data_IF_726338104008
#
_entry.id   IF_726338104008
#
_cell.length_a   1.000
_cell.length_b   1.000
_cell.length_c   1.000
_cell.angle_alpha   90.00
_cell.angle_beta   90.00
_cell.angle_gamma   90.00
#
_symmetry.space_group_name_H-M   'P 1'
#
loop_
_entity.id
_entity.type
_entity.pdbx_description
1 polymer ?
#
# COMPACT_ATOMS: atom_id res chain seq x y z
N UNK A 1 7.07 -20.24 -14.63
CA UNK A 1 5.92 -21.45 -14.05
C UNK A 1 5.58 -21.20 -12.62
N UNK A 2 5.10 -22.58 -12.18
CA UNK A 2 4.73 -22.35 -10.83
C UNK A 2 3.06 -22.71 -10.64
N UNK A 3 2.68 -22.77 -9.18
CA UNK A 3 1.60 -23.17 -9.36
C UNK A 3 0.86 -22.12 -8.69
N UNK A 4 -0.37 -21.59 -8.74
CA UNK A 4 -1.77 -20.94 -7.39
C UNK A 4 -2.40 -21.27 -7.56
N UNK A 5 -2.76 -21.06 -6.32
CA UNK A 5 -3.79 -21.75 -5.16
C UNK A 5 -4.45 -20.28 -4.50
N UNK A 6 -5.89 -20.22 -5.04
CA UNK A 6 -6.65 -19.32 -4.59
C UNK A 6 -7.84 -20.05 -3.76
N UNK A 7 -7.90 -19.45 -2.12
CA UNK A 7 -8.84 -20.45 -1.20
C UNK A 7 -8.55 -21.90 -1.27
N UNK A 8 -7.13 -22.46 -1.54
CA UNK A 8 -6.87 -23.93 -1.57
C UNK A 8 -7.19 -24.46 -2.52
N UNK A 9 -7.52 -24.02 -3.90
CA UNK A 9 -7.97 -24.52 -5.15
C UNK A 9 -7.40 -23.78 -6.32
N UNK A 10 -7.42 -24.12 -7.92
CA UNK A 10 -7.02 -23.51 -9.02
C UNK A 10 -7.98 -22.44 -9.07
N UNK A 11 -7.41 -21.27 -9.23
CA UNK A 11 -7.87 -20.22 -9.84
C UNK A 11 -8.82 -20.34 -11.08
N UNK A 12 -8.67 -21.49 -11.88
CA UNK A 12 -8.99 -21.77 -13.12
C UNK A 12 -10.47 -22.63 -12.80
N UNK A 13 -10.27 -23.00 -11.85
CA UNK A 13 -12.32 -23.93 -11.51
C UNK A 13 -13.10 -22.49 -11.16
N UNK A 14 -14.09 -22.95 -11.86
CA UNK A 14 -15.35 -22.27 -12.18
C UNK A 14 -15.93 -21.48 -10.68
N UNK A 15 -15.65 -22.79 -9.51
CA UNK A 15 -16.22 -21.91 -8.24
C UNK A 15 -15.11 -20.70 -7.62
N UNK A 16 -13.72 -21.12 -7.52
CA UNK A 16 -12.70 -19.80 -7.17
C UNK A 16 -13.27 -18.52 -7.94
N UNK A 17 -13.01 -18.77 -9.48
CA UNK A 17 -13.23 -17.61 -10.06
C UNK A 17 -14.35 -16.34 -9.71
N UNK A 18 -15.79 -17.27 -9.50
CA UNK A 18 -16.09 -16.42 -8.91
C UNK A 18 -16.39 -15.70 -8.15
N UNK A 19 -15.51 -16.22 -6.90
CA UNK A 19 -15.30 -15.57 -5.83
C UNK A 19 -14.34 -14.26 -5.61
N UNK A 20 -13.59 -13.82 -6.95
CA UNK A 20 -12.71 -12.96 -7.70
C UNK A 20 -13.33 -11.68 -7.87
N UNK A 21 -13.47 -10.49 -7.56
CA UNK A 21 -13.66 -8.98 -8.22
C UNK A 21 -12.34 -8.92 -8.92
N UNK A 22 -12.38 -8.20 -10.00
CA UNK A 22 -10.92 -7.68 -10.20
C UNK A 22 -11.41 -5.92 -10.99
N UNK A 23 -10.72 -5.48 -10.81
CA UNK A 23 -10.75 -4.18 -11.31
C UNK A 23 -9.28 -3.84 -11.85
N UNK A 24 -9.06 -3.34 -12.93
CA UNK A 24 -7.78 -3.72 -14.03
C UNK A 24 -7.75 -1.48 -13.91
N UNK A 25 -6.43 -1.21 -14.08
CA UNK A 25 -5.86 -0.05 -14.31
C UNK A 25 -7.31 1.04 -14.98
N UNK A 26 -7.49 0.49 -16.34
CA UNK A 26 -8.66 1.50 -17.05
C UNK A 26 -9.94 0.56 -16.86
N UNK A 27 -10.70 0.84 -16.40
CA UNK A 27 -12.14 -0.20 -16.10
C UNK A 27 -12.93 0.22 -17.66
N UNK A 28 -13.49 -1.57 -17.83
CA UNK A 28 -13.67 -1.57 -19.34
C UNK A 28 -15.12 -1.22 -19.48
N UNK A 29 -15.68 0.19 -19.64
CA UNK A 29 -16.94 0.44 -19.35
C UNK A 29 -17.28 1.01 -20.66
N UNK A 30 -18.50 0.80 -20.99
CA UNK A 30 -19.33 0.97 -22.36
C UNK A 30 -19.63 2.45 -22.58
N UNK A 31 -19.11 3.53 -22.88
CA UNK A 31 -18.92 5.05 -22.27
C UNK A 31 -20.28 5.45 -22.93
N UNK A 32 -20.43 4.70 -24.10
CA UNK A 32 -22.29 5.03 -24.06
C UNK A 32 -23.62 5.16 -23.34
N UNK A 33 -23.18 3.76 -22.69
CA UNK A 33 -24.02 3.43 -21.65
C UNK A 33 -23.36 4.26 -20.00
N UNK A 34 -25.10 4.18 -19.15
CA UNK A 34 -25.16 5.33 -17.74
C UNK A 34 -24.29 4.14 -16.95
N UNK A 35 -23.87 4.88 -15.53
CA UNK A 35 -23.36 3.44 -14.56
C UNK A 35 -24.20 2.39 -14.42
N UNK A 36 -25.93 2.66 -14.10
CA UNK A 36 -26.58 1.54 -14.09
C UNK A 36 -26.41 0.61 -15.32
N UNK A 37 -26.74 1.34 -16.34
CA UNK A 37 -26.89 0.03 -17.65
C UNK A 37 -25.76 -0.26 -17.81
N UNK A 38 -24.39 -0.07 -17.60
CA UNK A 38 -22.82 -0.99 -17.29
C UNK A 38 -22.55 -1.96 -16.29
N UNK A 39 -23.57 -1.97 -14.92
CA UNK A 39 -24.27 -2.46 -13.66
C UNK A 39 -25.00 -3.63 -14.15
N UNK A 40 -26.13 -3.32 -14.74
CA UNK A 40 -27.15 -4.20 -15.25
C UNK A 40 -26.33 -5.42 -16.14
N UNK A 41 -25.99 -4.73 -17.45
CA UNK A 41 -25.40 -5.49 -18.49
C UNK A 41 -24.42 -6.60 -17.56
N UNK A 42 -23.39 -6.23 -16.87
CA UNK A 42 -22.46 -7.35 -16.60
C UNK A 42 -23.21 -8.15 -14.74
N UNK A 43 -24.42 -7.79 -14.33
CA UNK A 43 -24.81 -8.22 -13.36
C UNK A 43 -25.89 -9.73 -14.35
N UNK A 44 -26.22 -9.27 -15.31
CA UNK A 44 -27.12 -10.04 -16.47
C UNK A 44 -25.94 -11.46 -16.98
N UNK A 45 -24.89 -11.17 -17.57
CA UNK A 45 -23.53 -11.46 -18.02
C UNK A 45 -22.83 -13.12 -16.99
N UNK A 46 -23.39 -12.00 -15.37
CA UNK A 46 -22.74 -13.19 -14.20
C UNK A 46 -24.10 -13.86 -13.92
N UNK A 47 -25.11 -13.68 -14.66
CA UNK A 47 -26.39 -15.07 -14.14
C UNK A 47 -26.78 -14.30 -12.76
N UNK A 48 -26.78 -12.97 -12.51
CA UNK A 48 -27.72 -12.47 -10.91
C UNK A 48 -29.04 -12.76 -11.65
N UNK A 49 -29.87 -13.35 -10.95
CA UNK A 49 -30.93 -13.36 -10.44
C UNK A 49 -31.56 -11.87 -9.56
N UNK A 50 -32.44 -11.01 -10.91
CA UNK A 50 -33.36 -9.74 -9.96
C UNK A 50 -31.96 -8.91 -9.68
N UNK A 51 -30.97 -8.54 -10.26
CA UNK A 51 -29.78 -7.78 -9.52
C UNK A 51 -30.23 -6.08 -9.64
N UNK A 52 -31.57 -5.71 -9.89
CA UNK A 52 -31.37 -4.34 -9.88
C UNK A 52 -31.25 -3.92 -8.37
N UNK A 53 -31.80 -4.73 -7.01
CA UNK A 53 -31.73 -3.92 -5.72
C UNK A 53 -30.07 -3.58 -5.38
N UNK A 54 -29.17 -5.03 -5.87
CA UNK A 54 -27.92 -4.89 -5.57
C UNK A 54 -27.00 -4.05 -6.66
N UNK A 55 -27.78 -4.10 -7.71
CA UNK A 55 -26.89 -2.68 -8.76
C UNK A 55 -27.27 -1.08 -8.05
N UNK A 56 -28.36 -0.88 -7.28
CA UNK A 56 -28.85 -0.06 -6.66
C UNK A 56 -27.72 0.59 -5.35
N UNK A 57 -27.70 -0.53 -4.63
CA UNK A 57 -26.93 -0.99 -3.68
C UNK A 57 -25.35 -0.26 -3.56
N UNK A 58 -24.62 -1.17 -5.08
CA UNK A 58 -23.68 -0.80 -4.80
C UNK A 58 -23.24 0.44 -5.44
N UNK A 59 -23.76 1.31 -6.53
CA UNK A 59 -23.73 2.82 -6.88
C UNK A 59 -24.11 3.68 -5.49
N UNK A 60 -24.77 3.04 -4.92
CA UNK A 60 -24.89 3.95 -3.48
C UNK A 60 -23.68 4.05 -2.91
N UNK A 61 -23.54 2.39 -2.43
CA UNK A 61 -22.21 2.41 -1.93
C UNK A 61 -20.67 3.15 -1.94
N UNK A 62 -20.44 3.08 -3.65
CA UNK A 62 -19.41 3.73 -4.28
C UNK A 62 -20.14 4.95 -4.49
N UNK A 63 -20.43 5.49 -4.07
CA UNK A 63 -20.86 7.10 -4.58
C UNK A 63 -21.83 7.31 -5.65
N UNK A 64 -22.91 6.35 -6.63
CA UNK A 64 -22.23 6.97 -7.96
C UNK A 64 -24.31 6.59 -7.96
N UNK A 65 -24.33 6.83 -6.69
CA UNK A 65 -26.54 6.61 -6.74
C UNK A 65 -26.85 7.64 -7.52
N UNK A 66 -26.49 8.94 -7.51
CA UNK A 66 -27.10 10.28 -7.94
C UNK A 66 -26.98 10.44 -9.02
N UNK A 67 -25.44 9.92 -9.88
CA UNK A 67 -25.69 10.12 -11.28
C UNK A 67 -26.50 10.19 -12.35
N UNK A 68 -27.47 9.52 -12.06
CA UNK A 68 -28.94 8.91 -13.45
C UNK A 68 -28.42 8.74 -14.36
N UNK A 69 -28.76 9.71 -15.61
CA UNK A 69 -28.29 8.99 -16.82
C UNK A 69 -27.47 9.37 -17.29
N UNK A 70 -26.55 10.01 -16.46
CA UNK A 70 -25.37 10.41 -16.86
C UNK A 70 -24.07 9.45 -18.02
N UNK A 71 -23.77 9.69 -18.86
CA UNK A 71 -23.18 8.79 -19.60
C UNK A 71 -21.56 8.70 -19.25
N UNK A 72 -20.96 6.94 -19.41
CA UNK A 72 -20.06 6.99 -18.70
C UNK A 72 -18.60 7.81 -19.12
N UNK A 73 -18.70 8.06 -20.64
CA UNK A 73 -17.76 8.68 -21.33
C UNK A 73 -17.76 10.16 -20.92
N UNK A 74 -18.48 11.07 -19.76
CA UNK A 74 -18.72 12.06 -19.43
C UNK A 74 -18.01 12.22 -17.81
N UNK A 75 -17.88 10.57 -17.59
CA UNK A 75 -17.30 11.04 -15.95
C UNK A 75 -15.96 11.05 -15.94
N UNK A 76 -15.47 11.73 -14.81
CA UNK A 76 -14.18 11.88 -14.44
C UNK A 76 -13.61 10.71 -13.94
N UNK A 77 -12.20 10.78 -13.75
CA UNK A 77 -11.52 9.25 -13.16
C UNK A 77 -11.82 8.80 -12.19
N UNK A 78 -11.83 9.18 -11.30
CA UNK A 78 -12.14 8.73 -9.60
C UNK A 78 -13.93 8.09 -9.82
N UNK A 79 -14.81 8.54 -11.00
CA UNK A 79 -16.32 8.52 -11.12
C UNK A 79 -16.16 7.07 -12.27
N UNK A 80 -15.00 7.24 -12.77
CA UNK A 80 -14.63 6.19 -13.70
C UNK A 80 -14.35 4.84 -12.81
N UNK A 81 -13.33 4.68 -11.93
CA UNK A 81 -12.44 4.05 -10.90
C UNK A 81 -13.41 3.75 -9.95
N UNK A 82 -14.48 4.20 -9.62
CA UNK A 82 -15.86 3.86 -8.29
C UNK A 82 -17.05 2.78 -8.95
N UNK A 83 -17.02 2.96 -9.91
CA UNK A 83 -17.54 2.68 -11.03
C UNK A 83 -17.02 0.98 -11.23
N UNK A 84 -16.04 1.05 -11.89
CA UNK A 84 -15.14 -0.58 -11.86
C UNK A 84 -14.60 -0.75 -10.34
N UNK A 85 -14.98 -0.29 -9.27
CA UNK A 85 -15.02 -1.34 -8.20
C UNK A 85 -15.93 -1.61 -8.08
N UNK A 86 -17.23 -1.10 -8.53
CA UNK A 86 -18.57 -1.64 -7.88
C UNK A 86 -19.18 -2.83 -9.04
N UNK A 87 -18.35 -2.52 -10.27
CA UNK A 87 -18.69 -3.77 -11.06
C UNK A 87 -17.64 -5.04 -10.40
N UNK A 88 -16.61 -4.68 -9.97
CA UNK A 88 -16.00 -5.59 -9.28
C UNK A 88 -16.57 -6.53 -8.15
N UNK A 89 -17.40 -5.97 -7.35
CA UNK A 89 -18.16 -6.03 -6.24
C UNK A 89 -19.95 -7.20 -6.98
N UNK A 90 -20.04 -7.43 -7.85
CA UNK A 90 -21.25 -7.64 -8.27
C UNK A 90 -21.45 -9.23 -7.99
N UNK A 91 -20.66 -9.65 -7.88
CA UNK A 91 -20.36 -10.88 -7.96
C UNK A 91 -20.07 -11.52 -6.40
N UNK A 92 -20.34 -10.67 -5.30
CA UNK A 92 -20.18 -11.21 -3.52
C UNK A 92 -18.33 -11.63 -3.89
N UNK A 93 -17.16 -11.08 -4.18
CA UNK A 93 -16.25 -11.30 -3.96
C UNK A 93 -15.87 -11.36 -2.55
N UNK A 94 -15.03 -13.44 -2.11
CA UNK A 94 -14.50 -12.95 -0.97
C UNK A 94 -12.76 -12.40 -1.41
N UNK A 95 -12.01 -12.00 -2.86
CA UNK A 95 -10.98 -11.56 -3.07
C UNK A 95 -11.18 -10.48 -3.78
N UNK A 96 -10.79 -9.32 -3.66
CA UNK A 96 -10.40 -7.95 -4.63
C UNK A 96 -8.80 -8.21 -5.18
N UNK A 97 -8.67 -8.53 -6.74
CA UNK A 97 -7.45 -7.73 -7.07
C UNK A 97 -7.35 -6.24 -8.16
N UNK A 98 -6.53 -5.35 -7.22
CA UNK A 98 -6.99 -4.07 -7.84
C UNK A 98 -5.53 -3.70 -8.36
N UNK A 99 -5.69 -3.54 -9.81
CA UNK A 99 -4.32 -2.97 -10.12
C UNK A 99 -4.49 -1.46 -10.49
N UNK A 100 -3.58 -0.66 -9.92
CA UNK A 100 -3.82 0.63 -9.87
C UNK A 100 -4.65 1.47 -9.82
N UNK A 101 -5.56 1.17 -8.74
CA UNK A 101 -6.59 1.73 -8.31
C UNK A 101 -6.42 2.89 -8.08
N UNK A 102 -5.66 3.59 -7.95
CA UNK A 102 -5.29 5.22 -7.89
C UNK A 102 -4.70 6.07 -8.51
N UNK A 103 -4.17 5.02 -9.44
CA UNK A 103 -3.67 6.16 -10.57
C UNK A 103 -4.44 6.93 -11.23
N UNK A 104 -4.04 8.51 -11.98
CA UNK A 104 -4.12 8.93 -12.13
C UNK A 104 -5.46 9.81 -11.40
N UNK A 105 -5.78 9.68 -10.36
CA UNK A 105 -6.61 9.98 -9.41
C UNK A 105 -6.05 11.70 -9.12
N UNK A 106 -6.97 12.67 -8.63
CA UNK A 106 -6.95 13.54 -7.75
C UNK A 106 -6.95 13.10 -6.54
N UNK A 107 -5.42 14.05 -5.21
CA UNK A 107 -5.91 14.11 -3.60
C UNK A 107 -7.38 13.25 -3.35
N UNK A 108 -8.25 13.96 -3.55
CA UNK A 108 -9.79 14.24 -2.87
C UNK A 108 -10.35 12.43 -4.00
N UNK A 109 -10.01 12.63 -5.11
CA UNK A 109 -10.59 10.98 -5.33
C UNK A 109 -9.74 9.92 -4.92
N UNK A 110 -8.56 9.75 -4.79
CA UNK A 110 -7.55 8.79 -4.36
C UNK A 110 -8.07 8.57 -3.24
N UNK A 111 -8.29 9.54 -1.87
CA UNK A 111 -8.65 9.40 -0.71
C UNK A 111 -10.40 8.87 -0.31
N UNK A 112 -11.09 8.98 -1.62
CA UNK A 112 -12.08 8.45 -1.25
C UNK A 112 -12.38 6.90 -2.04
N UNK A 113 -11.50 6.31 -2.99
CA UNK A 113 -11.56 5.13 -3.16
C UNK A 113 -10.58 4.25 -2.02
N UNK A 114 -9.79 4.66 -1.58
CA UNK A 114 -8.91 4.13 -0.24
C UNK A 114 -9.73 3.83 0.56
N UNK A 115 -10.82 4.71 1.08
CA UNK A 115 -11.93 4.79 2.28
C UNK A 115 -12.47 3.61 1.90
N UNK A 116 -13.32 3.82 0.26
CA UNK A 116 -13.90 2.42 -0.04
C UNK A 116 -13.57 0.92 -0.34
N UNK A 117 -11.87 1.18 -0.36
CA UNK A 117 -11.17 -0.05 -0.14
C UNK A 117 -11.33 -0.77 0.89
N UNK A 118 -10.80 0.37 2.43
CA UNK A 118 -10.68 0.13 3.74
C UNK A 118 -12.58 -0.61 3.99
N UNK A 119 -12.83 -0.03 3.89
CA UNK A 119 -14.45 -0.01 4.12
C UNK A 119 -14.68 -1.49 4.09
N UNK A 120 -14.18 -1.82 2.22
CA UNK A 120 -14.75 -3.25 2.08
C UNK A 120 -14.12 -4.75 3.10
N UNK A 121 -12.51 -4.26 3.29
CA UNK A 121 -11.77 -5.31 4.25
C UNK A 121 -12.77 -5.05 5.18
N UNK A 122 -12.83 -3.75 6.29
CA UNK A 122 -13.14 -3.83 7.91
C UNK A 122 -14.74 -4.18 8.01
N UNK A 123 -15.63 -3.68 7.15
CA UNK A 123 -16.84 -4.30 7.13
C UNK A 123 -17.85 -5.76 6.43
N UNK A 124 -16.92 -5.56 5.20
CA UNK A 124 -17.41 -7.43 5.01
C UNK A 124 -16.29 -8.22 4.55
N UNK A 125 -15.48 -7.48 5.23
CA UNK A 125 -14.39 -8.96 5.22
C UNK A 125 -13.75 -9.36 4.02
N UNK A 126 -13.79 -8.88 2.62
CA UNK A 126 -13.44 -8.98 1.93
C UNK A 126 -11.49 -9.17 1.84
N UNK A 127 -10.84 -10.16 1.74
CA UNK A 127 -9.43 -9.97 1.53
C UNK A 127 -8.85 -8.87 -0.19
N UNK A 128 -8.28 -7.82 0.41
CA UNK A 128 -8.27 -7.26 -0.96
C UNK A 128 -5.97 -7.18 -1.49
N UNK A 129 -6.35 -7.39 -2.26
CA UNK A 129 -4.98 -7.27 -3.26
C UNK A 129 -4.59 -6.22 -4.62
N UNK A 130 -3.42 -4.87 -3.59
CA UNK A 130 -3.72 -3.64 -4.66
C UNK A 130 -2.24 -4.15 -4.94
N UNK A 131 -2.03 -3.69 -6.55
CA UNK A 131 -0.46 -2.88 -7.19
C UNK A 131 -0.93 -1.77 -6.98
N UNK A 132 0.61 -0.98 -6.81
CA UNK A 132 0.46 0.20 -7.01
C UNK A 132 2.59 0.39 -6.86
N UNK A 133 2.63 1.81 -7.63
CA UNK A 133 3.85 2.09 -7.66
C UNK A 133 4.29 3.41 -6.80
N UNK A 134 2.86 3.67 -6.34
CA UNK A 134 2.73 5.33 -5.04
C UNK A 134 2.73 4.53 -3.90
N UNK A 135 3.66 4.30 -3.45
CA UNK A 135 3.85 3.87 -2.25
C UNK A 135 3.61 4.60 -0.89
N UNK A 136 3.28 5.78 -0.98
CA UNK A 136 3.28 6.68 0.39
C UNK A 136 1.22 6.72 0.35
N UNK A 137 0.93 5.88 -0.54
CA UNK A 137 -0.66 5.42 -0.83
C UNK A 137 -1.16 4.32 -0.43
N UNK A 138 0.01 3.47 -0.68
CA UNK A 138 -0.08 1.42 0.06
C UNK A 138 0.18 2.11 1.28
N UNK A 139 0.71 2.46 2.23
CA UNK A 139 1.05 3.16 3.36
C UNK A 139 0.46 2.91 4.01
N UNK A 140 -0.87 3.90 3.94
CA UNK A 140 -1.51 4.36 4.49
C UNK A 140 -3.40 3.20 4.58
N UNK A 141 -2.75 2.21 4.08
CA UNK A 141 -4.10 1.15 4.13
C UNK A 141 -3.50 -0.51 4.09
N UNK A 142 -2.49 -0.62 3.83
CA UNK A 142 -1.57 -2.12 3.13
C UNK A 142 -1.44 -2.35 4.77
N UNK A 143 -1.70 -3.97 5.06
CA UNK A 143 -1.23 -4.57 6.18
C UNK A 143 -0.37 -5.39 5.81
N UNK A 144 0.19 -6.10 4.52
CA UNK A 144 1.08 -6.77 4.38
C UNK A 144 1.71 -6.12 2.63
N UNK A 145 2.87 -6.01 2.69
CA UNK A 145 3.78 -6.27 1.52
C UNK A 145 4.38 -6.95 1.05
N UNK A 146 4.32 -7.04 -0.36
CA UNK A 146 4.94 -8.41 -1.06
C UNK A 146 5.41 -7.30 -2.55
N UNK A 147 6.83 -7.57 -2.04
CA UNK A 147 8.09 -7.26 -3.17
C UNK A 147 8.61 -7.94 -4.14
N UNK A 148 8.24 -7.78 -4.94
CA UNK A 148 8.45 -8.18 -6.47
C UNK A 148 9.72 -7.48 -7.10
N UNK A 149 10.87 -7.95 -7.68
CA UNK A 149 11.65 -7.95 -8.51
C UNK A 149 11.61 -9.08 -9.28
N UNK A 150 12.35 -8.32 -11.06
CA UNK A 150 11.97 -9.51 -12.46
C UNK A 150 11.89 -10.36 -11.72
N UNK A 151 9.85 -10.64 -11.49
CA UNK A 151 9.49 -11.78 -11.60
C UNK A 151 9.28 -12.93 -9.77
N UNK A 152 10.42 -12.09 -9.39
CA UNK A 152 10.96 -13.04 -8.31
C UNK A 152 10.15 -11.82 -7.00
N UNK A 153 9.09 -13.21 -5.94
CA UNK A 153 8.94 -12.07 -4.45
C UNK A 153 10.26 -11.76 -4.30
N UNK A 154 10.71 -11.18 -4.15
CA UNK A 154 12.25 -10.18 -2.70
C UNK A 154 11.91 -10.76 -1.64
N UNK A 155 11.16 -10.12 -0.69
CA UNK A 155 10.46 -10.13 0.36
C UNK A 155 8.80 -9.43 0.72
N UNK A 156 8.46 -10.25 2.06
CA UNK A 156 7.27 -10.30 2.23
C UNK A 156 6.99 -9.75 3.91
N UNK A 157 6.22 -8.36 4.01
CA UNK A 157 6.20 -7.95 5.29
C UNK A 157 5.26 -7.09 5.53
N UNK A 158 5.43 -7.50 7.19
CA UNK A 158 3.51 -6.61 7.50
C UNK A 158 3.99 -5.24 7.53
N UNK A 159 2.81 -4.63 7.78
CA UNK A 159 2.55 -2.82 8.07
C UNK A 159 3.83 -2.43 9.64
N UNK A 160 3.97 -3.27 10.13
CA UNK A 160 4.78 -3.06 11.59
C UNK A 160 6.25 -3.46 11.24
N UNK A 161 6.71 -4.30 10.23
CA UNK A 161 8.08 -4.80 9.71
C UNK A 161 8.41 -3.40 9.15
N UNK A 162 7.11 -2.46 8.02
CA UNK A 162 7.68 -1.32 7.38
C UNK A 162 7.90 -0.12 8.53
N UNK A 163 6.77 0.10 9.02
CA UNK A 163 6.72 1.03 9.97
C UNK A 163 8.44 1.06 10.82
N UNK A 164 8.87 -0.39 11.44
CA UNK A 164 10.03 -0.41 12.29
C UNK A 164 11.13 0.09 10.86
N UNK A 165 11.25 -0.06 9.81
CA UNK A 165 12.06 0.09 8.97
C UNK A 165 12.31 1.55 8.93
N UNK A 166 11.13 2.27 8.50
CA UNK A 166 11.03 3.28 8.33
C UNK A 166 10.70 4.22 9.50
N UNK A 167 11.37 4.17 10.30
CA UNK A 167 11.43 4.94 11.37
C UNK A 167 12.56 5.79 11.33
N UNK A 168 12.42 6.84 11.91
CA UNK A 168 13.21 7.90 12.13
C UNK A 168 14.08 7.47 12.77
N UNK A 169 15.69 7.89 12.06
CA UNK A 169 17.02 7.67 13.49
C UNK A 169 17.81 8.44 13.08
N UNK A 170 18.57 8.83 13.84
CA UNK A 170 19.60 9.72 13.98
C UNK A 170 20.88 8.91 13.58
N UNK A 171 21.91 9.30 12.41
CA UNK A 171 23.20 8.47 11.96
C UNK A 171 24.07 9.59 12.94
N UNK A 172 25.01 9.07 13.49
CA UNK A 172 26.16 9.01 14.00
C UNK A 172 27.14 8.72 13.58
N UNK A 173 28.26 10.01 13.38
CA UNK A 173 29.66 9.38 12.36
C UNK A 173 30.46 9.61 13.53
N UNK A 174 31.52 8.79 13.94
CA UNK A 174 32.09 9.27 15.33
C UNK A 174 33.94 8.71 15.22
N UNK A 175 34.82 9.91 15.41
CA UNK A 175 36.17 8.72 15.12
C UNK A 175 36.48 7.50 15.37
N UNK A 176 35.72 7.23 16.58
CA UNK A 176 35.79 5.50 16.88
C UNK A 176 34.25 5.16 17.37
N UNK A 177 33.74 4.79 16.25
CA UNK A 177 32.45 4.02 16.19
C UNK A 177 32.13 2.55 16.95
N UNK A 178 33.10 1.59 17.18
CA UNK A 178 33.01 0.68 18.08
C UNK A 178 32.93 1.39 19.61
N UNK A 179 33.52 2.18 20.24
CA UNK A 179 33.70 2.55 21.43
C UNK A 179 32.33 3.57 21.58
N UNK A 180 32.20 4.57 20.46
CA UNK A 180 30.85 5.59 19.96
C UNK A 180 29.39 4.45 20.66
N UNK A 181 29.70 3.27 19.30
CA UNK A 181 28.20 2.34 20.24
C UNK A 181 28.02 1.73 21.51
N UNK A 182 29.46 1.48 21.83
CA UNK A 182 29.56 0.89 23.30
C UNK A 182 28.81 1.78 24.47
N UNK A 183 29.32 2.67 24.47
CA UNK A 183 29.14 4.34 25.00
C UNK A 183 27.14 4.27 25.28
N UNK A 184 26.87 4.60 24.07
CA UNK A 184 25.05 5.01 23.24
C UNK A 184 24.16 3.82 23.96
N UNK A 185 24.45 2.76 24.02
CA UNK A 185 24.09 1.35 23.91
C UNK A 185 23.95 1.53 25.90
N UNK A 186 25.39 1.69 26.63
CA UNK A 186 25.20 2.02 27.86
C UNK A 186 24.37 3.44 28.57
N UNK A 187 24.58 4.24 28.08
CA UNK A 187 23.62 4.71 28.08
C UNK A 187 21.91 5.57 27.71
N UNK A 188 21.92 4.54 26.92
CA UNK A 188 20.49 5.08 26.16
C UNK A 188 20.16 3.35 26.02
N UNK A 189 19.86 2.97 27.00
CA UNK A 189 19.69 1.34 27.23
C UNK A 189 17.77 1.26 26.07
N UNK A 190 17.34 2.17 26.16
CA UNK A 190 15.40 1.83 25.59
C UNK A 190 15.70 2.45 23.82
N UNK A 191 17.02 2.88 23.34
CA UNK A 191 17.46 3.07 22.12
C UNK A 191 17.73 2.09 21.06
N UNK A 192 17.32 1.27 20.16
CA UNK A 192 17.83 0.75 19.34
C UNK A 192 19.21 1.23 18.51
N UNK A 193 20.38 0.78 17.79
CA UNK A 193 21.13 0.71 17.55
C UNK A 193 21.51 -0.22 16.58
N UNK A 194 21.88 0.16 15.51
CA UNK A 194 22.74 -0.05 14.46
C UNK A 194 24.24 -0.22 13.76
N UNK A 195 24.66 -0.65 13.62
CA UNK A 195 26.13 -0.32 13.05
C UNK A 195 26.04 -0.67 11.53
N UNK A 196 26.55 0.09 11.04
CA UNK A 196 26.49 0.66 9.28
C UNK A 196 27.50 -0.23 8.87
N UNK A 197 27.79 -0.89 7.26
CA UNK A 197 28.99 -0.89 6.78
C UNK A 197 29.80 0.30 6.60
N UNK A 198 29.40 1.30 6.48
CA UNK A 198 30.22 2.78 6.24
C UNK A 198 30.64 3.10 7.60
N UNK A 199 30.73 2.66 9.11
CA UNK A 199 31.04 3.01 10.14
C UNK A 199 30.47 3.70 10.86
N UNK A 200 29.02 4.43 10.18
CA UNK A 200 28.10 4.95 11.07
C UNK A 200 27.38 4.05 12.18
N UNK A 201 26.46 4.91 12.64
CA UNK A 201 25.63 4.16 13.62
C UNK A 201 24.60 4.72 13.26
N UNK A 202 23.28 3.99 12.79
CA UNK A 202 22.27 4.27 13.14
C UNK A 202 21.41 4.21 14.78
N UNK A 203 20.42 5.39 15.31
CA UNK A 203 20.34 4.85 16.71
C UNK A 203 18.66 5.60 16.13
N UNK A 204 17.84 5.02 16.07
CA UNK A 204 15.97 4.39 16.43
C UNK A 204 15.22 5.17 17.46
N UNK A 205 14.62 5.35 17.53
CA UNK A 205 13.81 5.86 18.46
C UNK A 205 13.70 7.39 19.08
N UNK A 206 13.05 7.75 19.79
CA UNK A 206 13.27 9.40 20.69
C UNK A 206 14.48 9.92 20.69
N UNK A 207 15.73 9.66 20.02
CA UNK A 207 17.02 10.07 20.17
C UNK A 207 17.01 11.61 19.98
N UNK A 208 17.35 12.54 21.38
CA UNK A 208 18.07 13.93 20.84
C UNK A 208 19.57 13.76 20.67
N UNK A 209 19.39 14.46 19.71
CA UNK A 209 20.63 14.22 18.77
C UNK A 209 22.00 15.41 19.66
N UNK A 210 21.59 16.51 20.64
CA UNK A 210 22.05 17.04 21.51
C UNK A 210 22.33 15.91 22.85
N UNK A 211 21.81 15.01 23.20
CA UNK A 211 22.16 14.54 24.45
C UNK A 211 22.95 13.49 23.64
N UNK A 212 22.67 13.21 22.66
CA UNK A 212 23.41 12.07 22.01
C UNK A 212 25.11 12.62 21.76
N UNK A 213 24.82 13.57 20.83
CA UNK A 213 26.50 14.51 20.91
C UNK A 213 27.11 14.67 22.14
N UNK A 214 26.86 15.11 23.11
CA UNK A 214 26.76 15.86 24.70
C UNK A 214 27.90 14.31 25.25
N UNK A 215 27.05 13.24 25.29
CA UNK A 215 27.31 11.90 26.02
C UNK A 215 28.83 11.56 25.38
N UNK A 216 28.95 11.54 23.80
CA UNK A 216 29.72 11.01 23.33
C UNK A 216 31.26 11.81 23.74
N UNK A 217 31.58 13.42 23.46
CA UNK A 217 32.04 14.29 23.84
C UNK A 217 32.22 14.14 25.68
N UNK A 218 31.48 14.04 26.40
CA UNK A 218 32.39 13.57 27.41
C UNK A 218 32.46 12.40 28.20
N UNK A 219 32.74 11.16 26.89
CA UNK A 219 33.50 10.43 27.38
C UNK A 219 34.85 10.57 25.96
N UNK A 220 35.56 11.51 25.23
CA UNK A 220 36.45 12.19 24.77
C UNK A 220 36.59 11.84 23.31
N UNK A 221 34.95 10.81 23.30
CA UNK A 221 34.89 10.50 21.15
C UNK A 221 34.71 11.67 20.35
N UNK A 222 35.06 11.97 19.23
CA UNK A 222 34.88 12.72 18.59
C UNK A 222 34.28 12.65 17.70
N UNK A 223 32.59 13.77 17.70
CA UNK A 223 31.49 13.07 16.96
C UNK A 223 32.17 14.06 15.19
N UNK A 224 32.18 13.19 14.38
CA UNK A 224 32.27 14.16 12.91
C UNK A 224 30.74 14.36 12.25
N UNK A 225 29.98 13.03 12.84
CA UNK A 225 28.63 14.14 11.95
C UNK A 225 27.33 13.60 13.08
N UNK A 226 26.18 14.53 12.81
CA UNK A 226 24.84 14.16 13.86
C UNK A 226 23.78 14.47 12.64
N UNK A 227 22.89 13.46 11.98
CA UNK A 227 21.87 13.62 11.10
C UNK A 227 20.99 12.77 11.19
N UNK A 228 19.73 13.68 11.48
CA UNK A 228 18.33 13.41 11.73
C UNK A 228 18.14 12.70 10.49
N UNK A 229 17.47 11.77 10.14
CA UNK A 229 17.22 11.10 9.23
C UNK A 229 15.62 10.95 9.35
N UNK A 230 14.76 11.01 8.44
CA UNK A 230 13.34 10.81 8.04
C UNK A 230 13.30 9.95 6.90
N UNK A 231 13.50 8.37 7.16
CA UNK A 231 13.16 7.11 6.38
C UNK A 231 11.67 7.50 5.93
N UNK A 232 11.14 7.99 4.69
CA UNK A 232 10.32 7.61 3.78
C UNK A 232 9.93 5.96 3.61
N UNK A 233 9.15 5.56 3.10
CA UNK A 233 9.05 4.19 2.44
C UNK A 233 9.54 4.14 1.09
N UNK A 234 9.59 5.24 0.12
CA UNK A 234 9.77 5.40 -1.05
C UNK A 234 11.51 5.15 -1.13
N UNK A 235 12.35 5.33 -0.38
CA UNK A 235 13.61 5.44 -0.20
C UNK A 235 13.41 3.51 0.57
N UNK A 236 13.21 3.04 1.23
CA UNK A 236 13.24 1.99 1.70
C UNK A 236 13.07 1.11 0.88
N UNK A 237 11.66 1.17 0.32
CA UNK A 237 11.60 0.55 -0.80
C UNK A 237 12.38 0.50 -2.31
N UNK A 238 12.73 1.49 -2.31
CA UNK A 238 13.56 1.94 -3.83
C UNK A 238 15.12 0.96 -3.51
N UNK A 239 15.60 1.32 -2.06
CA UNK A 239 16.81 0.35 -1.58
C UNK A 239 16.74 -1.24 -1.32
N UNK A 240 15.79 -1.87 -1.59
CA UNK A 240 15.26 -3.20 -1.08
C UNK A 240 15.11 -3.79 -2.39
N UNK A 241 14.77 -3.25 -3.93
CA UNK A 241 15.20 -3.05 -5.02
C UNK A 241 16.77 -2.56 -5.77
N UNK A 242 17.26 -2.83 -5.26
CA UNK A 242 18.93 -2.66 -5.54
C UNK A 242 18.69 -1.88 -6.34
N UNK A 243 18.29 -0.68 -6.56
CA UNK A 243 18.73 0.57 -7.09
C UNK A 243 19.58 1.70 -6.43
N UNK A 244 20.63 1.66 -6.54
CA UNK A 244 21.86 2.67 -6.00
C UNK A 244 21.33 4.17 -6.44
N UNK A 245 20.63 4.57 -5.22
CA UNK A 245 20.32 5.95 -4.88
C UNK A 245 21.54 6.67 -5.49
N UNK A 246 21.80 6.78 -7.12
CA UNK A 246 22.70 8.13 -7.40
C UNK A 246 21.68 9.69 -7.49
N UNK A 247 22.00 9.81 -5.82
CA UNK A 247 21.65 11.49 -5.84
C UNK A 247 22.37 12.58 -6.90
#
# INVERSE_FOLDING_TARGET
GGEVRVFGTSPREAGTSRRIGVLIEAPGLYGTMSAYDNMMLKALALGLVDPKAKVRDLLEFTGLGQVGKKKTKQFSMGMKQRLGLALALLGDPDLLLLDEPLNGLDPEGAREIRRLIMQLNDQRGITVVISSHVLEQLGKMATRYGVIREGHMVRELTAADVDQECSDFLQVEAANPTLALAVLQERFPNLRFQSMPDASIRVFGAADAGAVGATLNEQGIAVQGLYAHKRDLEEFFVEMMGAEYRG
#
